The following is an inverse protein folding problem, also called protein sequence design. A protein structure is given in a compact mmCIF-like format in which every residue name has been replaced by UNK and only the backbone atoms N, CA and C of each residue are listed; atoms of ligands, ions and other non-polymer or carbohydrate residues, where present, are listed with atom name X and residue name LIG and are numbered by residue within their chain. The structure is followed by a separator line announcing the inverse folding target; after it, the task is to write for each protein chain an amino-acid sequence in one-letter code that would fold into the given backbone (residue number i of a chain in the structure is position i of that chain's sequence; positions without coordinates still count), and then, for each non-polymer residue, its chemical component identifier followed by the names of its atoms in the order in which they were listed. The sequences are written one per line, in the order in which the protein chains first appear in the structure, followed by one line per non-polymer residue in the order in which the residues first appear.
data_IF_581956969750
#
_entry.id   IF_581956969750
#
_cell.length_a   1.000
_cell.length_b   1.000
_cell.length_c   1.000
_cell.angle_alpha   90.00
_cell.angle_beta   90.00
_cell.angle_gamma   90.00
#
_symmetry.space_group_name_H-M   'P 1'
#
loop_
_entity.id
_entity.type
_entity.pdbx_description
1 polymer ?
#
# COMPACT_ATOMS: atom_id res chain seq x y z
N UNK A 1 -12.55 -38.87 -8.65
CA UNK A 1 -10.99 -38.87 -8.68
C UNK A 1 -10.95 -37.14 -7.99
N UNK A 2 -10.23 -36.84 -6.86
CA UNK A 2 -10.36 -36.02 -5.96
C UNK A 2 -9.67 -34.66 -6.63
N UNK A 3 -10.29 -33.36 -6.87
CA UNK A 3 -9.62 -32.03 -7.23
C UNK A 3 -8.99 -30.97 -5.98
N UNK A 4 -7.26 -31.59 -5.53
CA UNK A 4 -7.18 -30.83 -4.56
C UNK A 4 -6.90 -29.42 -4.43
N UNK A 5 -7.95 -29.03 -3.44
CA UNK A 5 -7.82 -27.31 -2.96
C UNK A 5 -6.25 -26.85 -2.70
N UNK A 6 -5.28 -26.94 -4.29
CA UNK A 6 -3.91 -26.27 -3.98
C UNK A 6 -3.80 -25.31 -4.92
N UNK A 7 -4.00 -23.87 -4.14
CA UNK A 7 -3.81 -22.96 -5.44
C UNK A 7 -4.32 -21.90 -4.31
N UNK A 8 -3.69 -21.11 -3.26
CA UNK A 8 -4.28 -20.02 -2.66
C UNK A 8 -2.43 -19.74 -2.54
N UNK A 9 -1.70 -19.29 -3.32
CA UNK A 9 -0.37 -18.49 -3.36
C UNK A 9 -0.85 -17.53 -2.93
N UNK A 10 -0.94 -16.83 -1.42
CA UNK A 10 -0.32 -15.96 -0.66
C UNK A 10 0.84 -15.48 -1.09
N UNK A 11 1.03 -14.76 -2.29
CA UNK A 11 1.96 -13.92 -2.33
C UNK A 11 2.01 -12.64 -1.43
N UNK A 12 2.11 -12.89 0.00
CA UNK A 12 3.12 -11.74 0.69
C UNK A 12 4.25 -11.71 1.20
N UNK A 13 4.92 -10.86 1.27
CA UNK A 13 6.26 -10.34 2.04
C UNK A 13 7.27 -10.27 0.60
N UNK A 14 7.69 -9.03 -0.13
CA UNK A 14 8.94 -8.70 -0.05
C UNK A 14 9.03 -7.04 -0.35
N UNK A 15 9.46 -5.97 0.57
CA UNK A 15 10.30 -5.09 0.27
C UNK A 15 10.91 -5.19 1.55
N UNK A 16 11.86 -5.52 2.35
CA UNK A 16 12.11 -4.98 3.72
C UNK A 16 14.03 -4.63 3.09
N UNK A 17 14.27 -3.87 2.59
CA UNK A 17 15.52 -3.42 2.67
C UNK A 17 15.93 -2.02 1.70
N UNK A 18 15.90 -0.68 2.44
CA UNK A 18 17.11 -0.13 2.43
C UNK A 18 17.18 1.38 3.23
N UNK A 19 17.95 1.01 4.25
CA UNK A 19 18.58 2.04 4.69
C UNK A 19 19.51 2.62 4.56
N UNK A 20 20.02 4.13 4.76
CA UNK A 20 21.24 4.72 4.60
C UNK A 20 22.05 5.02 3.44
N UNK A 21 21.65 6.15 2.92
CA UNK A 21 22.81 7.28 2.91
C UNK A 21 21.68 8.67 2.46
N UNK A 22 22.50 9.55 2.51
CA UNK A 22 22.37 11.22 2.42
C UNK A 22 22.07 11.56 4.10
N UNK A 23 22.75 11.36 4.74
CA UNK A 23 23.18 12.90 5.80
C UNK A 23 24.13 13.48 4.79
N UNK A 24 24.10 15.05 4.23
CA UNK A 24 24.99 16.21 3.73
C UNK A 24 24.39 17.08 3.64
N UNK A 25 24.61 18.33 4.60
CA UNK A 25 24.94 19.86 3.86
C UNK A 25 23.51 20.45 4.18
N UNK A 26 23.73 21.06 5.27
CA UNK A 26 23.48 22.37 5.70
C UNK A 26 23.78 23.56 4.83
N UNK A 27 23.47 24.61 4.32
CA UNK A 27 24.12 25.72 3.83
C UNK A 27 22.42 26.65 3.51
N UNK A 28 22.66 28.00 4.40
CA UNK A 28 21.61 29.01 4.65
C UNK A 28 22.09 30.12 3.17
N UNK A 29 20.88 30.71 2.28
CA UNK A 29 20.63 31.54 2.76
C UNK A 29 19.25 32.23 1.66
N UNK A 30 18.36 32.84 2.12
CA UNK A 30 18.00 34.36 1.23
C UNK A 30 16.89 34.68 0.65
N UNK A 31 15.72 35.08 0.70
CA UNK A 31 14.30 35.64 0.83
C UNK A 31 14.64 36.96 0.20
N UNK A 32 13.83 37.25 -0.95
CA UNK A 32 13.53 38.45 -0.93
C UNK A 32 11.89 38.89 -0.77
N UNK A 33 11.38 40.45 -0.80
CA UNK A 33 10.13 40.96 0.42
C UNK A 33 8.94 40.53 -0.07
N UNK A 34 8.07 39.85 0.89
CA UNK A 34 6.48 40.12 0.11
C UNK A 34 6.28 41.87 0.86
N UNK A 35 5.81 42.82 0.36
CA UNK A 35 5.07 43.76 0.83
C UNK A 35 3.36 43.09 0.88
N UNK A 36 2.86 43.81 1.96
CA UNK A 36 1.91 43.55 2.57
C UNK A 36 0.79 44.72 2.14
N UNK A 37 -0.11 44.38 1.64
CA UNK A 37 -1.63 44.77 2.19
C UNK A 37 -2.81 43.99 2.14
N UNK A 38 -3.54 44.36 3.68
CA UNK A 38 -5.04 43.92 3.66
C UNK A 38 -5.67 44.88 3.79
N UNK A 39 -7.14 45.05 4.45
CA UNK A 39 -8.00 44.15 4.25
C UNK A 39 -9.38 44.19 3.18
N UNK A 40 -9.89 43.39 2.65
CA UNK A 40 -11.52 43.70 3.21
C UNK A 40 -12.23 42.00 3.15
N UNK A 41 -13.08 42.26 4.22
CA UNK A 41 -14.30 41.27 4.76
C UNK A 41 -14.73 40.03 3.80
N UNK A 42 -14.52 39.15 4.38
CA UNK A 42 -15.91 38.38 4.89
C UNK A 42 -16.13 36.93 3.67
N UNK A 43 -16.06 35.95 3.76
CA UNK A 43 -17.25 35.57 3.34
C UNK A 43 -16.15 33.88 4.35
N UNK A 44 -17.10 33.00 4.93
CA UNK A 44 -17.17 31.48 5.26
C UNK A 44 -17.29 30.70 3.98
N UNK A 45 -16.74 30.54 3.43
CA UNK A 45 -16.57 29.17 2.30
C UNK A 45 -15.23 28.76 1.63
N UNK A 46 -15.31 26.84 1.73
CA UNK A 46 -15.87 26.12 2.48
C UNK A 46 -14.69 24.69 2.17
N UNK A 47 -15.06 23.73 3.62
CA UNK A 47 -13.90 22.50 3.21
C UNK A 47 -14.17 22.05 2.16
N UNK A 48 -13.26 22.18 1.27
CA UNK A 48 -13.25 20.78 0.26
C UNK A 48 -13.61 19.78 0.34
N UNK A 49 -14.41 19.53 -0.15
CA UNK A 49 -15.24 17.52 -0.84
C UNK A 49 -14.23 16.93 -0.60
N UNK A 50 -13.67 15.97 -0.35
CA UNK A 50 -13.06 14.94 -0.64
C UNK A 50 -13.68 14.53 -1.42
N UNK A 51 -13.20 14.39 -2.86
CA UNK A 51 -13.78 13.50 -4.41
C UNK A 51 -14.05 12.74 -3.98
N UNK A 52 -15.47 11.97 -3.56
CA UNK A 52 -15.83 11.01 -3.88
C UNK A 52 -15.41 10.14 -5.49
N UNK A 53 -13.97 9.81 -5.58
CA UNK A 53 -13.86 9.37 -6.44
C UNK A 53 -14.89 7.77 -6.24
N UNK A 54 -15.75 7.10 -6.90
CA UNK A 54 -16.40 6.33 -7.33
C UNK A 54 -15.70 5.76 -8.30
N UNK A 55 -15.16 4.23 -8.07
CA UNK A 55 -14.47 3.43 -8.93
C UNK A 55 -15.29 3.60 -10.58
N UNK A 56 -14.73 4.58 -11.55
CA UNK A 56 -15.33 4.23 -12.85
C UNK A 56 -14.33 4.15 -14.09
N UNK A 57 -13.74 3.47 -13.73
CA UNK A 57 -12.73 3.14 -14.90
C UNK A 57 -12.84 2.15 -15.65
N UNK A 58 -12.90 2.31 -16.82
CA UNK A 58 -12.81 1.08 -17.47
C UNK A 58 -12.76 -0.59 -17.48
N UNK A 59 -13.31 -1.69 -16.89
CA UNK A 59 -13.36 -3.08 -16.57
C UNK A 59 -11.95 -3.65 -17.08
N UNK A 60 -10.97 -2.62 -18.31
CA UNK A 60 -9.45 -3.19 -18.11
C UNK A 60 -8.43 -2.44 -17.67
N UNK A 61 -8.89 -1.45 -16.69
CA UNK A 61 -8.30 -0.91 -16.25
C UNK A 61 -8.08 -1.90 -14.33
N UNK A 62 -7.14 -2.06 -13.88
CA UNK A 62 -6.90 -2.39 -12.70
C UNK A 62 -6.82 -1.27 -11.64
N UNK A 63 -7.84 -0.79 -11.02
CA UNK A 63 -7.80 -0.05 -10.03
C UNK A 63 -6.63 -0.50 -8.43
N UNK A 64 -5.76 0.13 -8.30
CA UNK A 64 -5.37 -0.22 -6.51
C UNK A 64 -5.41 0.56 -5.70
N UNK A 65 -6.09 -0.01 -4.57
CA UNK A 65 -6.47 0.46 -3.08
C UNK A 65 -4.41 1.00 -2.52
N UNK A 66 -5.10 2.07 -1.69
CA UNK A 66 -4.43 2.49 -0.93
C UNK A 66 -4.79 2.40 0.37
N UNK A 67 -4.49 1.52 1.58
CA UNK A 67 -5.41 1.12 2.74
C UNK A 67 -5.10 2.28 3.88
N UNK A 68 -6.31 2.63 3.93
CA UNK A 68 -6.26 3.19 5.44
C UNK A 68 -6.60 2.25 6.76
N UNK A 69 -5.81 2.05 7.34
CA UNK A 69 -5.72 0.69 8.86
C UNK A 69 -5.22 1.57 9.89
N UNK A 70 -5.46 0.44 11.33
CA UNK A 70 -5.89 1.13 12.71
C UNK A 70 -6.29 2.40 13.16
N UNK A 71 -7.65 2.76 12.25
CA UNK A 71 -8.29 3.65 12.58
C UNK A 71 -8.21 4.82 11.65
N UNK A 72 -6.63 5.69 11.94
CA UNK A 72 -6.34 6.80 11.51
C UNK A 72 -5.11 6.49 10.78
N UNK A 73 -4.57 5.46 10.55
CA UNK A 73 -2.51 5.56 9.95
C UNK A 73 -3.34 5.19 8.44
N UNK A 74 -2.58 6.25 7.36
CA UNK A 74 -2.11 5.81 6.34
C UNK A 74 -0.62 5.45 5.43
N UNK A 75 -0.68 4.85 4.65
CA UNK A 75 0.39 4.37 3.82
C UNK A 75 0.75 5.31 2.84
N UNK A 76 1.58 5.97 3.73
CA UNK A 76 2.81 7.34 3.39
C UNK A 76 4.17 6.62 2.56
N UNK A 77 4.42 7.66 1.66
CA UNK A 77 5.36 6.96 0.61
C UNK A 77 6.03 6.58 -0.40
N UNK A 78 4.48 5.87 -0.53
CA UNK A 78 4.66 5.26 -2.18
C UNK A 78 3.92 6.11 -2.97
N UNK A 79 5.05 6.22 -3.90
CA UNK A 79 4.87 7.54 -5.52
C UNK A 79 3.38 6.30 -6.45
N UNK A 80 3.18 6.84 -7.03
CA UNK A 80 1.98 6.71 -7.95
C UNK A 80 3.25 6.55 -9.79
N UNK A 81 3.96 7.01 -9.15
CA UNK A 81 4.95 6.69 -10.76
C UNK A 81 5.43 5.33 -10.69
N UNK A 82 4.90 4.25 -9.53
CA UNK A 82 5.08 3.08 -9.77
C UNK A 82 4.22 2.22 -10.66
N UNK A 83 2.81 3.15 -10.50
CA UNK A 83 1.67 2.67 -11.28
C UNK A 83 1.83 3.22 -12.98
N UNK A 84 2.63 3.70 -13.46
CA UNK A 84 3.14 4.38 -14.37
C UNK A 84 4.22 3.37 -15.05
N UNK A 85 4.85 3.24 -13.95
CA UNK A 85 5.90 2.23 -14.39
C UNK A 85 5.77 0.95 -14.74
N UNK A 86 4.53 0.42 -13.70
CA UNK A 86 4.24 -0.98 -14.20
C UNK A 86 3.10 -1.06 -15.13
N UNK A 87 2.50 0.08 -15.88
CA UNK A 87 1.53 0.02 -16.64
C UNK A 87 2.96 -0.19 -17.78
N UNK A 88 3.54 0.54 -17.98
CA UNK A 88 4.84 0.70 -19.18
C UNK A 88 5.45 -0.77 -19.23
N UNK A 89 5.63 -0.74 -18.38
CA UNK A 89 6.91 -2.11 -18.00
C UNK A 89 5.50 -3.54 -18.22
N UNK A 90 4.46 -3.56 -18.17
CA UNK A 90 3.63 -4.67 -18.24
C UNK A 90 2.53 -5.00 -18.96
N UNK A 91 1.67 -5.63 -19.98
CA UNK A 91 0.67 -5.66 -20.54
C UNK A 91 -0.73 -5.51 -19.79
N UNK A 92 -0.67 -4.72 -18.23
CA UNK A 92 -1.49 -3.87 -17.64
C UNK A 92 -1.82 -2.89 -17.40
N UNK A 93 -2.89 -2.47 -18.13
CA UNK A 93 -3.33 -0.89 -17.74
C UNK A 93 -3.66 -0.72 -16.17
N UNK A 94 -3.43 0.46 -15.80
CA UNK A 94 -3.31 0.76 -14.46
C UNK A 94 -3.80 1.77 -13.92
N UNK A 95 -4.84 2.24 -12.63
CA UNK A 95 -5.58 3.64 -12.80
C UNK A 95 -4.13 4.70 -12.22
N UNK A 96 -4.22 6.04 -12.56
CA UNK A 96 -3.08 6.95 -12.51
C UNK A 96 -2.70 7.28 -11.15
N UNK A 97 -4.17 7.07 -10.04
CA UNK A 97 -3.60 7.40 -8.74
C UNK A 97 -3.96 6.18 -8.11
N UNK A 98 -3.79 5.83 -6.74
CA UNK A 98 -3.96 4.94 -5.95
C UNK A 98 -5.39 5.39 -5.32
N UNK A 99 -6.46 4.89 -4.92
CA UNK A 99 -7.66 4.88 -4.52
C UNK A 99 -7.42 4.63 -2.92
N UNK A 100 -7.56 5.81 -1.96
CA UNK A 100 -7.71 5.51 -0.52
C UNK A 100 -9.18 5.16 0.08
N UNK A 101 -8.39 3.72 0.23
CA UNK A 101 -9.78 2.88 0.81
C UNK A 101 -10.08 2.89 2.09
N UNK A 102 -10.80 2.46 3.26
CA UNK A 102 -10.54 2.07 4.85
C UNK A 102 -10.37 0.66 4.43
N UNK A 103 -9.66 -0.09 5.30
CA UNK A 103 -9.70 -1.57 5.60
C UNK A 103 -10.92 -2.03 6.32
N UNK A 104 -11.52 -1.30 6.90
CA UNK A 104 -12.75 -1.56 7.43
C UNK A 104 -14.15 -1.97 6.78
N UNK A 105 -13.99 -0.87 5.59
CA UNK A 105 -15.25 -0.59 4.71
C UNK A 105 -15.04 -1.78 3.73
N UNK A 106 -16.33 -2.25 3.14
CA UNK A 106 -16.81 -3.26 2.13
C UNK A 106 -16.05 -3.09 1.04
N UNK A 107 -16.08 -1.59 0.37
CA UNK A 107 -15.43 -0.79 -0.66
C UNK A 107 -13.89 -1.50 -1.08
N UNK A 108 -13.18 -2.22 -0.43
CA UNK A 108 -12.02 -2.94 -0.51
C UNK A 108 -12.15 -4.24 -1.39
N UNK A 109 -13.51 -4.59 -1.50
CA UNK A 109 -13.83 -5.97 -2.26
C UNK A 109 -13.78 -6.13 -3.97
N UNK A 110 -14.27 -4.10 -4.30
CA UNK A 110 -14.14 -3.72 -5.55
C UNK A 110 -12.74 -3.81 -5.93
N UNK A 111 -11.41 -3.92 -5.62
CA UNK A 111 -9.75 -3.90 -5.61
C UNK A 111 -9.06 -5.05 -5.82
N UNK A 112 -8.50 -5.76 -6.90
CA UNK A 112 -7.84 -7.15 -6.98
C UNK A 112 -6.56 -6.48 -6.33
N UNK A 113 -6.04 -5.40 -5.34
CA UNK A 113 -4.55 -5.17 -5.38
C UNK A 113 -4.93 -3.96 -4.12
N UNK A 114 -4.23 -4.38 -2.74
CA UNK A 114 -4.39 -3.24 -1.90
C UNK A 114 -2.74 -3.29 -1.42
N UNK A 115 -2.19 -2.03 -1.48
CA UNK A 115 -1.05 -1.40 -0.52
C UNK A 115 -1.23 -1.43 0.48
N UNK A 116 -0.24 -1.33 1.62
CA UNK A 116 -0.27 -1.52 3.03
C UNK A 116 1.29 -0.65 3.10
N UNK A 117 1.14 0.40 3.70
CA UNK A 117 2.64 0.69 4.26
C UNK A 117 2.21 1.56 5.41
N UNK A 118 3.50 1.87 5.90
CA UNK A 118 3.51 2.69 7.29
C UNK A 118 5.06 2.57 8.06
N UNK A 119 4.47 2.97 9.25
CA UNK A 119 6.20 3.07 10.21
C UNK A 119 5.11 2.76 11.62
N UNK A 120 6.09 2.49 12.84
CA UNK A 120 5.87 2.53 13.98
C UNK A 120 4.85 1.41 14.09
N UNK A 121 4.37 1.68 15.24
CA UNK A 121 3.68 0.00 15.74
C UNK A 121 2.12 0.69 15.55
N UNK A 122 1.05 -0.60 15.96
CA UNK A 122 -0.07 -0.71 15.45
C UNK A 122 -1.16 -1.83 15.53
N UNK A 123 -2.07 -1.48 15.71
CA UNK A 123 -3.17 -2.79 16.09
C UNK A 123 -4.37 -2.76 15.32
N UNK A 124 -4.54 -3.54 14.50
CA UNK A 124 -5.42 -4.01 13.33
C UNK A 124 -7.11 -3.37 14.44
N UNK A 125 -8.16 -3.55 14.08
CA UNK A 125 -9.49 -3.00 14.50
C UNK A 125 -10.12 -4.46 14.05
N UNK A 126 -10.90 -5.15 14.89
CA UNK A 126 -11.71 -6.40 14.66
C UNK A 126 -12.14 -6.24 13.42
N UNK A 127 -13.05 -5.82 12.96
CA UNK A 127 -13.09 -5.16 11.44
C UNK A 127 -12.33 -5.18 10.56
N UNK A 128 -10.86 -4.71 10.77
CA UNK A 128 -10.03 -4.46 9.56
C UNK A 128 -9.37 -5.95 9.45
N UNK A 129 -9.47 -6.67 10.55
CA UNK A 129 -8.83 -8.10 10.44
C UNK A 129 -9.66 -9.39 9.69
N UNK A 130 -11.02 -8.74 10.11
CA UNK A 130 -12.33 -9.67 9.26
C UNK A 130 -11.82 -9.47 7.71
N UNK A 131 -11.91 -8.13 7.48
CA UNK A 131 -11.84 -7.82 6.06
C UNK A 131 -10.85 -8.30 5.37
N UNK A 132 -9.52 -8.19 5.84
CA UNK A 132 -8.27 -8.53 5.24
C UNK A 132 -8.13 -9.68 5.12
N UNK A 133 -8.88 -10.89 6.26
CA UNK A 133 -9.00 -12.23 6.12
C UNK A 133 -10.20 -12.78 4.41
N UNK A 134 -10.81 -12.04 4.98
CA UNK A 134 -11.88 -12.34 3.69
C UNK A 134 -11.32 -11.82 2.33
N UNK A 135 -10.88 -10.26 2.46
CA UNK A 135 -10.22 -10.16 0.68
C UNK A 135 -9.22 -11.35 0.65
N UNK A 136 -8.28 -11.90 1.52
CA UNK A 136 -6.93 -12.54 1.18
C UNK A 136 -7.89 -13.76 0.65
N UNK A 137 -8.80 -13.93 0.77
CA UNK A 137 -9.49 -15.46 1.11
C UNK A 137 -10.53 -15.58 -0.17
N UNK A 138 -10.86 -14.49 -0.47
CA UNK A 138 -11.27 -14.11 -2.05
C UNK A 138 -10.13 -13.99 -3.25
N UNK A 139 -8.65 -13.95 -3.18
CA UNK A 139 -7.79 -14.17 -3.84
C UNK A 139 -7.61 -12.62 -4.33
N UNK A 140 -7.59 -11.62 -3.36
CA UNK A 140 -7.17 -10.76 -3.21
C UNK A 140 -5.88 -10.94 -3.19
N UNK A 141 -5.12 -9.73 -3.25
CA UNK A 141 -3.28 -9.54 -3.71
C UNK A 141 -3.24 -8.15 -2.49
N UNK A 142 -2.63 -8.68 -1.55
CA UNK A 142 -1.68 -7.65 -0.68
C UNK A 142 -0.45 -6.99 -0.61
N UNK A 143 -0.11 -6.24 -1.56
CA UNK A 143 1.06 -5.59 -1.00
C UNK A 143 1.41 -4.48 0.11
N UNK A 144 2.70 -5.26 1.03
CA UNK A 144 3.10 -5.00 2.39
C UNK A 144 4.29 -4.38 2.28
N UNK A 145 4.78 -2.88 2.87
CA UNK A 145 6.31 -2.58 2.91
C UNK A 145 6.00 -1.77 4.10
N UNK A 146 7.12 -2.20 4.84
CA UNK A 146 7.29 -1.07 6.29
C UNK A 146 8.47 0.20 5.77
N UNK A 147 7.57 1.14 5.69
CA UNK A 147 8.16 2.93 5.36
C UNK A 147 9.51 2.51 6.14
N UNK A 148 10.40 3.59 5.71
CA UNK A 148 11.95 3.78 6.20
C UNK A 148 12.42 2.58 7.03
N UNK A 149 12.08 1.15 6.22
CA UNK A 149 12.77 0.08 7.25
C UNK A 149 12.12 0.04 8.49
N UNK A 150 10.93 0.60 8.95
CA UNK A 150 10.23 0.46 10.03
C UNK A 150 10.19 -1.00 10.92
N UNK A 151 11.16 -1.72 11.85
CA UNK A 151 10.82 -2.94 12.49
C UNK A 151 9.65 -2.68 13.37
N UNK A 152 9.35 -1.85 14.11
CA UNK A 152 8.12 -1.76 14.54
C UNK A 152 6.83 -1.87 13.81
N UNK A 153 7.02 -1.98 12.69
CA UNK A 153 5.72 -1.70 11.44
C UNK A 153 5.55 -3.33 11.06
N UNK A 154 7.41 -3.54 10.84
CA UNK A 154 7.12 -5.26 10.57
C UNK A 154 6.81 -6.19 11.69
N UNK A 155 7.22 -5.51 12.82
CA UNK A 155 6.91 -6.82 13.67
C UNK A 155 5.05 -6.45 14.16
N UNK A 156 4.56 -5.51 14.00
CA UNK A 156 3.09 -5.29 14.05
C UNK A 156 2.20 -6.03 12.72
N UNK A 157 2.86 -5.95 11.92
CA UNK A 157 2.05 -7.05 10.91
C UNK A 157 2.77 -7.82 10.47
N UNK A 158 3.27 -8.77 11.11
CA UNK A 158 3.47 -10.21 11.48
C UNK A 158 2.72 -10.85 12.80
N UNK A 159 2.75 -9.77 13.59
CA UNK A 159 1.62 -10.12 14.92
C UNK A 159 -0.09 -10.49 14.04
N UNK A 160 -0.28 -9.55 13.76
CA UNK A 160 -1.75 -9.07 12.25
C UNK A 160 -1.75 -10.21 12.03
N UNK A 161 -0.99 -10.75 10.99
CA UNK A 161 -0.70 -12.28 10.29
C UNK A 161 -1.00 -13.07 11.01
N UNK A 162 -0.33 -13.48 12.03
CA UNK A 162 -0.46 -14.58 13.17
C UNK A 162 -2.06 -14.72 13.78
N UNK A 163 -2.21 -13.42 13.81
CA UNK A 163 -4.22 -13.21 14.32
C UNK A 163 -5.00 -13.41 12.83
N UNK A 164 -4.91 -13.03 11.90
CA UNK A 164 -5.58 -13.02 10.97
C UNK A 164 -5.57 -14.51 10.29
N UNK A 165 -4.52 -15.18 10.19
CA UNK A 165 -4.68 -16.59 9.77
C UNK A 165 -3.65 -17.42 11.02
N UNK A 166 -4.13 -17.86 11.87
CA UNK A 166 -3.83 -18.67 12.98
C UNK A 166 -2.85 -19.90 12.92
N UNK A 167 -3.31 -21.17 11.05
CA UNK A 167 -2.69 -21.68 10.33
C UNK A 167 -1.76 -21.86 10.15
N UNK A 168 -1.40 -20.56 9.13
CA UNK A 168 -0.68 -20.16 8.25
C UNK A 168 0.19 -18.84 8.28
N UNK A 169 1.41 -19.44 8.74
CA UNK A 169 2.52 -18.73 9.48
C UNK A 169 3.25 -18.03 7.81
N UNK A 170 3.73 -16.83 7.82
CA UNK A 170 4.37 -16.01 7.02
C UNK A 170 5.76 -16.72 6.94
N UNK A 171 5.82 -17.34 5.46
CA UNK A 171 7.28 -17.94 4.92
C UNK A 171 7.47 -16.90 3.95
N UNK A 172 9.27 -17.09 3.61
CA UNK A 172 10.12 -16.87 2.63
C UNK A 172 9.11 -18.23 1.65
N UNK A 173 9.50 -16.95 0.36
CA UNK A 173 9.24 -17.44 -0.83
C UNK A 173 10.62 -17.80 -1.14
N UNK A 174 10.63 -19.42 -1.89
CA UNK A 174 11.90 -19.89 -2.41
C UNK A 174 12.30 -18.50 -3.77
N UNK A 175 13.22 -18.82 -4.22
CA UNK A 175 13.67 -18.10 -5.11
C UNK A 175 13.58 -18.42 -6.73
N UNK A 176 13.18 -19.39 -6.50
CA UNK A 176 12.26 -20.29 -8.06
C UNK A 176 10.85 -19.90 -7.96
N UNK A 177 10.35 -18.97 -6.98
CA UNK A 177 8.61 -18.53 -7.23
C UNK A 177 8.43 -17.45 -8.29
N UNK A 178 7.04 -17.99 -9.06
CA UNK A 178 7.12 -16.32 -10.10
C UNK A 178 7.28 -15.25 -10.09
N UNK A 179 6.71 -15.07 -8.66
CA UNK A 179 6.89 -13.80 -8.87
C UNK A 179 8.38 -12.99 -9.15
N UNK A 180 9.55 -13.91 -8.81
CA UNK A 180 10.73 -13.34 -9.19
C UNK A 180 11.13 -13.55 -10.97
N UNK A 181 10.23 -13.56 -11.43
CA UNK A 181 10.35 -14.08 -13.21
C UNK A 181 9.20 -13.85 -13.95
N UNK A 182 8.07 -13.07 -13.54
CA UNK A 182 7.07 -12.57 -14.26
C UNK A 182 7.26 -11.36 -15.31
N UNK A 183 8.04 -10.60 -14.79
CA UNK A 183 8.57 -9.24 -15.26
C UNK A 183 9.93 -9.23 -15.75
N UNK A 184 10.40 -9.39 -14.40
CA UNK A 184 11.96 -9.66 -14.77
C UNK A 184 12.26 -10.73 -14.01
N UNK A 185 13.88 -10.90 -14.47
CA UNK A 185 14.39 -12.05 -14.16
C UNK A 185 14.93 -11.90 -12.68
N UNK A 186 15.05 -12.13 -11.54
CA UNK A 186 15.42 -11.50 -9.98
C UNK A 186 15.77 -12.93 -9.58
N UNK A 187 17.51 -13.23 -9.91
CA UNK A 187 18.25 -14.05 -9.25
C UNK A 187 18.53 -14.07 -7.99
N UNK A 188 18.56 -12.81 -7.07
CA UNK A 188 19.10 -12.78 -5.55
C UNK A 188 18.56 -11.75 -4.93
N UNK A 189 17.69 -11.54 -3.94
CA UNK A 189 17.31 -10.60 -2.97
C UNK A 189 18.42 -9.83 -2.36
N UNK A 190 18.65 -8.70 -2.06
CA UNK A 190 19.85 -8.51 -1.58
C UNK A 190 19.03 -7.06 0.02
N UNK A 191 19.42 -7.91 0.80
CA UNK A 191 19.31 -7.09 2.00
C UNK A 191 19.73 -5.56 2.33
#
# INVERSE_FOLDING_TARGET
MKLSHRVAAVLMTLLVACAAALNGGEKDAKAPPVKNNSPVAGKVAATVPDQQQSGGEPQSIVQIANIVYAGTKTSKCFSDHFLAKAESESAISTSRKFHSVKLASDELYAFPLIIMTGEGDFTLLDKERENLRRFVERGGMLLASAGCSSAEWDRSFRREMATIFRDEKLQALGMEHPVFHTIYDIAALKA
#
